data_IF_584088790246
#
_entry.id   IF_584088790246
#
_cell.length_a   1.000
_cell.length_b   1.000
_cell.length_c   1.000
_cell.angle_alpha   90.00
_cell.angle_beta   90.00
_cell.angle_gamma   90.00
#
_symmetry.space_group_name_H-M   'P 1'
#
loop_
_entity.id
_entity.type
_entity.pdbx_description
1 polymer ?
#
# COMPACT_ATOMS: atom_id res chain seq x y z
N UNK A 1 -7.60 8.62 5.46
CA UNK A 1 -8.24 9.30 4.02
C UNK A 1 -8.24 8.17 2.96
N UNK A 2 -7.53 7.37 2.40
CA UNK A 2 -7.95 6.59 1.39
C UNK A 2 -9.08 5.53 1.25
N UNK A 3 -9.16 4.83 2.66
CA UNK A 3 -10.48 4.16 3.08
C UNK A 3 -11.65 4.87 3.12
N UNK A 4 -11.72 6.42 3.36
CA UNK A 4 -12.75 7.04 3.71
C UNK A 4 -13.19 7.23 2.56
N UNK A 5 -12.52 7.34 1.30
CA UNK A 5 -12.38 7.71 0.02
C UNK A 5 -13.07 6.69 -1.01
N UNK A 6 -12.61 5.22 -0.32
CA UNK A 6 -13.36 4.02 -1.05
C UNK A 6 -12.27 3.74 -2.41
N UNK A 7 -10.71 4.41 -2.04
CA UNK A 7 -9.90 4.46 -2.51
C UNK A 7 -9.59 2.63 -2.73
N UNK A 8 -9.29 2.10 -3.91
CA UNK A 8 -8.83 0.84 -4.65
C UNK A 8 -7.17 0.20 -4.35
N UNK A 9 -6.77 0.71 -3.50
CA UNK A 9 -5.07 0.53 -3.42
C UNK A 9 -4.81 -0.85 -3.30
N UNK A 10 -3.28 -0.81 -2.94
CA UNK A 10 -3.03 -2.01 -3.27
C UNK A 10 -3.16 -2.87 -1.93
N UNK A 11 -2.60 -2.54 -0.75
CA UNK A 11 -3.27 -3.13 0.66
C UNK A 11 -4.55 -3.67 0.74
N UNK A 12 -5.66 -3.06 -0.01
CA UNK A 12 -6.92 -3.23 -0.19
C UNK A 12 -7.50 -4.32 -1.09
N UNK A 13 -6.52 -4.37 -2.56
CA UNK A 13 -7.11 -5.48 -3.01
C UNK A 13 -5.82 -6.96 -3.01
N UNK A 14 -5.01 -7.03 -2.22
CA UNK A 14 -4.62 -8.18 -1.81
C UNK A 14 -5.45 -8.72 -0.41
N UNK A 15 -5.71 -7.73 0.36
CA UNK A 15 -6.79 -8.38 1.76
C UNK A 15 -7.66 -9.17 1.24
N UNK A 16 -8.54 -7.77 0.08
CA UNK A 16 -10.03 -8.75 -0.49
C UNK A 16 -9.38 -10.19 -1.21
N UNK A 17 -8.24 -10.15 -1.80
CA UNK A 17 -8.46 -11.47 -2.60
C UNK A 17 -8.08 -12.63 -1.54
N UNK A 18 -7.27 -12.20 -0.97
CA UNK A 18 -6.80 -13.36 0.52
C UNK A 18 -7.76 -13.63 1.71
N UNK A 19 -8.90 -12.58 1.95
CA UNK A 19 -9.89 -13.23 2.71
C UNK A 19 -11.20 -13.83 2.01
N UNK A 20 -11.81 -14.37 3.16
CA UNK A 20 -12.94 -15.26 2.82
C UNK A 20 -14.19 -14.92 2.20
N UNK A 21 -15.61 -14.97 2.03
CA UNK A 21 -16.58 -14.86 1.94
C UNK A 21 -17.01 -14.00 2.62
N UNK A 22 -16.87 -13.67 3.64
CA UNK A 22 -17.42 -12.91 4.62
C UNK A 22 -16.84 -11.61 4.96
N UNK A 23 -15.31 -11.55 4.45
CA UNK A 23 -14.60 -10.63 4.44
C UNK A 23 -14.50 -9.70 3.23
N UNK A 24 -14.65 -10.80 2.27
CA UNK A 24 -14.84 -10.07 0.76
C UNK A 24 -16.56 -9.59 1.09
N UNK A 25 -16.89 -9.68 1.23
CA UNK A 25 -18.93 -8.79 1.64
C UNK A 25 -18.37 -7.84 2.20
N UNK A 26 -17.68 -7.67 3.44
CA UNK A 26 -17.03 -6.33 4.24
C UNK A 26 -16.32 -5.38 3.01
N UNK A 27 -15.18 -6.06 2.64
CA UNK A 27 -14.62 -5.00 1.60
C UNK A 27 -15.83 -4.52 0.67
N UNK A 28 -16.52 -5.38 -0.34
CA UNK A 28 -17.42 -4.77 -0.60
C UNK A 28 -18.53 -3.72 -0.79
N UNK A 29 -18.92 -3.72 0.71
CA UNK A 29 -19.95 -3.31 1.79
C UNK A 29 -19.24 -1.88 1.76
N UNK A 30 -17.71 -2.03 2.43
CA UNK A 30 -17.14 -0.79 2.55
C UNK A 30 -16.26 -0.02 1.64
N UNK A 31 -16.42 -0.65 0.23
CA UNK A 31 -16.19 0.11 -0.85
C UNK A 31 -17.14 1.02 -1.93
N UNK A 32 -18.49 0.32 -2.13
CA UNK A 32 -19.46 0.19 -3.41
C UNK A 32 -20.44 1.46 -2.69
N UNK A 33 -19.99 1.71 -1.04
CA UNK A 33 -21.26 2.68 -0.88
C UNK A 33 -20.66 3.80 0.35
N UNK A 34 -20.12 4.28 -0.44
CA UNK A 34 -19.44 5.68 -0.08
C UNK A 34 -20.08 6.92 0.65
N UNK A 35 -21.52 6.47 0.29
CA UNK A 35 -22.79 7.63 0.99
C UNK A 35 -23.32 7.14 2.15
N UNK A 36 -23.40 5.36 2.66
CA UNK A 36 -23.59 5.36 4.06
C UNK A 36 -22.60 5.12 5.15
N UNK A 37 -23.98 5.15 6.01
CA UNK A 37 -23.86 5.23 7.44
C UNK A 37 -22.77 3.75 8.02
N UNK A 38 -21.21 3.76 7.57
CA UNK A 38 -20.18 3.12 8.26
C UNK A 38 -20.05 3.67 9.15
N UNK A 39 -19.60 2.71 10.58
CA UNK A 39 -19.30 3.18 11.88
C UNK A 39 -17.74 3.72 11.56
N UNK A 40 -17.38 4.65 11.03
CA UNK A 40 -16.10 5.01 10.24
C UNK A 40 -14.85 4.23 11.24
N UNK A 41 -14.77 4.70 11.91
CA UNK A 41 -13.94 3.96 12.72
C UNK A 41 -14.02 2.44 13.14
N UNK A 42 -14.87 2.37 13.64
CA UNK A 42 -15.09 0.75 13.51
C UNK A 42 -14.45 -0.18 12.43
N UNK A 43 -14.98 -0.04 11.41
CA UNK A 43 -14.46 0.15 9.79
C UNK A 43 -13.55 0.05 9.41
N UNK A 44 -12.72 1.42 10.19
CA UNK A 44 -10.92 0.97 10.05
C UNK A 44 -10.61 0.42 10.45
N UNK A 45 -11.16 0.12 11.72
CA UNK A 45 -9.89 -0.50 12.69
C UNK A 45 -10.03 -1.90 12.17
N UNK A 46 -11.28 -2.69 11.58
CA UNK A 46 -11.35 -4.13 11.19
C UNK A 46 -10.76 -3.81 9.50
N UNK A 47 -11.00 -3.23 9.05
CA UNK A 47 -10.22 -3.08 7.66
C UNK A 47 -8.78 -3.13 7.85
N UNK A 48 -7.80 -2.87 8.60
CA UNK A 48 -6.31 -3.04 9.06
C UNK A 48 -6.31 -3.73 10.07
N UNK A 49 -7.54 -4.41 10.80
CA UNK A 49 -7.28 -5.99 11.01
C UNK A 49 -6.67 -7.04 10.25
N UNK A 50 -7.91 -6.86 9.25
CA UNK A 50 -7.67 -7.57 8.06
C UNK A 50 -6.94 -7.65 7.25
N UNK A 51 -6.01 -6.57 6.93
CA UNK A 51 -4.67 -5.90 6.25
C UNK A 51 -3.85 -6.56 6.68
N UNK A 52 -3.67 -6.53 8.18
CA UNK A 52 -2.44 -7.39 9.16
C UNK A 52 -2.61 -9.17 8.83
N UNK A 53 -3.53 -8.95 9.16
CA UNK A 53 -4.25 -10.91 9.30
C UNK A 53 -3.75 -11.57 7.93
N UNK A 54 -4.04 -10.29 6.61
CA UNK A 54 -3.48 -10.64 5.44
C UNK A 54 -2.01 -10.43 5.09
N UNK A 55 -1.48 -9.57 6.06
CA UNK A 55 -0.29 -9.23 5.51
C UNK A 55 -0.14 -8.40 4.11
N UNK A 56 -1.24 -7.77 3.55
CA UNK A 56 -1.20 -7.14 2.75
C UNK A 56 -0.66 -5.44 3.53
N UNK A 57 -0.39 -4.87 4.01
CA UNK A 57 0.42 -4.00 4.15
C UNK A 57 1.99 -3.82 4.32
N UNK A 58 2.41 -5.09 4.96
CA UNK A 58 3.75 -5.72 4.79
C UNK A 58 4.02 -6.13 3.45
N UNK A 59 3.42 -6.61 2.30
CA UNK A 59 3.31 -6.72 1.17
C UNK A 59 3.54 -5.41 0.06
N UNK A 60 2.66 -4.87 0.71
CA UNK A 60 2.81 -3.32 -0.09
C UNK A 60 4.36 -2.84 -0.01
N UNK A 61 4.66 -2.98 1.16
CA UNK A 61 5.90 -2.24 1.56
C UNK A 61 7.02 -2.89 0.73
N UNK A 62 6.97 -4.34 1.12
CA UNK A 62 8.14 -5.32 0.07
C UNK A 62 7.84 -5.09 -1.75
N UNK A 63 6.99 -4.59 -1.88
CA UNK A 63 6.44 -4.19 -3.55
C UNK A 63 6.95 -2.84 -3.49
N UNK A 64 6.69 -1.89 -2.64
CA UNK A 64 7.54 -0.40 -2.78
C UNK A 64 8.89 -0.55 -3.01
N UNK A 65 9.62 -1.67 -2.07
CA UNK A 65 10.59 -1.63 -1.83
C UNK A 65 11.85 -2.59 -3.10
N UNK A 66 10.71 -3.52 -3.53
CA UNK A 66 11.18 -4.08 -4.89
C UNK A 66 11.36 -2.96 -6.41
N UNK A 67 10.24 -1.74 -5.97
CA UNK A 67 10.48 -0.73 -7.29
C UNK A 67 11.87 0.22 -7.05
N UNK A 68 12.29 0.56 -5.50
CA UNK A 68 12.91 0.77 -5.02
C UNK A 68 15.09 0.46 -5.95
N UNK A 69 14.30 -1.27 -5.72
CA UNK A 69 15.81 -2.02 -6.04
C UNK A 69 15.65 -1.88 -7.72
N UNK A 70 14.56 -2.04 -7.86
CA UNK A 70 14.42 -1.64 -9.99
C UNK A 70 15.10 0.19 -10.19
N UNK A 71 14.78 0.79 -9.15
CA UNK A 71 15.18 1.73 -10.08
C UNK A 71 16.89 2.37 -9.48
N UNK A 72 17.27 1.52 -8.40
CA UNK A 72 18.82 1.52 -8.31
C UNK A 72 19.17 0.76 -9.46
N UNK A 73 19.18 -0.15 -9.84
CA UNK A 73 19.77 -0.86 -10.88
C UNK A 73 19.54 -0.17 -12.07
N UNK A 74 18.38 0.09 -12.25
CA UNK A 74 18.37 1.04 -13.52
C UNK A 74 19.31 2.15 -13.69
N UNK A 75 19.71 2.98 -12.53
CA UNK A 75 20.74 4.11 -12.61
C UNK A 75 22.02 3.46 -12.58
N UNK A 76 22.16 2.26 -12.31
CA UNK A 76 23.58 1.72 -12.76
C UNK A 76 24.52 1.40 -14.15
N UNK A 77 23.98 1.72 -14.84
CA UNK A 77 24.46 1.90 -16.31
C UNK A 77 25.16 3.39 -16.43
N UNK A 78 24.72 4.66 -15.35
CA UNK A 78 24.99 5.77 -15.42
C UNK A 78 27.05 5.98 -14.73
N UNK A 79 27.65 6.97 -15.67
CA UNK A 79 28.60 6.85 -14.88
C UNK A 79 28.29 7.89 -12.95
N UNK A 80 29.17 7.94 -12.15
CA UNK A 80 29.42 8.27 -10.83
C UNK A 80 29.21 10.00 -11.12
N UNK A 81 28.20 10.41 -10.47
CA UNK A 81 27.85 12.06 -10.86
C UNK A 81 27.19 12.61 -9.62
N UNK A 82 27.30 13.57 -9.14
CA UNK A 82 26.33 14.44 -8.31
C UNK A 82 24.58 14.41 -8.39
N UNK A 83 24.50 14.30 -9.72
CA UNK A 83 22.85 13.97 -9.68
C UNK A 83 22.64 12.09 -10.00
N UNK A 84 23.50 11.54 -10.14
CA UNK A 84 22.87 10.13 -10.01
C UNK A 84 23.17 9.80 -8.34
N UNK A 85 23.82 10.62 -7.72
CA UNK A 85 23.76 10.00 -6.02
C UNK A 85 22.27 10.86 -5.88
N UNK A 86 22.07 11.99 -6.04
CA UNK A 86 20.95 12.86 -5.65
C UNK A 86 19.71 11.84 -6.18
N UNK A 87 19.15 11.21 -7.68
CA UNK A 87 18.39 10.47 -7.55
C UNK A 87 18.61 9.08 -6.50
N UNK A 88 19.65 8.37 -6.11
CA UNK A 88 19.96 7.63 -5.45
C UNK A 88 19.00 7.73 -3.73
N UNK A 89 19.20 9.31 -3.63
CA UNK A 89 19.11 9.90 -2.47
C UNK A 89 17.68 9.77 -1.88
N UNK A 90 16.71 10.27 -3.41
CA UNK A 90 15.36 10.60 -3.37
C UNK A 90 15.22 8.96 -3.44
N UNK A 91 15.08 8.00 -3.73
CA UNK A 91 14.36 7.09 -3.48
C UNK A 91 15.05 6.12 -2.25
N UNK A 92 16.19 6.41 -1.97
CA UNK A 92 16.23 5.87 -0.05
C UNK A 92 15.45 6.87 0.64
N UNK A 93 14.72 7.92 0.31
CA UNK A 93 14.23 9.10 1.03
C UNK A 93 12.42 8.50 0.77
N UNK A 94 12.06 8.34 -0.32
CA UNK A 94 10.85 7.41 -0.74
C UNK A 94 10.40 6.36 0.70
N UNK A 95 11.46 5.79 0.41
CA UNK A 95 11.36 4.27 1.45
C UNK A 95 11.43 4.05 2.81
N UNK A 96 12.66 5.07 3.24
CA UNK A 96 12.22 5.42 4.49
C UNK A 96 11.33 5.97 5.54
N UNK A 97 10.27 6.76 4.79
CA UNK A 97 9.13 6.97 5.47
C UNK A 97 8.12 6.10 5.87
N UNK A 98 8.49 4.80 5.70
CA UNK A 98 7.72 4.02 6.03
C UNK A 98 7.64 3.72 7.45
N UNK A 99 8.67 4.16 7.82
CA UNK A 99 9.92 3.71 9.03
C UNK A 99 9.95 4.79 10.11
#
# INVERSE_FOLDING_TARGET
>A
DDFREGKITLPVILAFHRGNSDERKFWRDCLEDTEKTIHEEKDLSTALQLMEKHKSLSDSIHRAEHYADVARDSLGIFPNSPIKGALLGIIDFCIKRVF
#
